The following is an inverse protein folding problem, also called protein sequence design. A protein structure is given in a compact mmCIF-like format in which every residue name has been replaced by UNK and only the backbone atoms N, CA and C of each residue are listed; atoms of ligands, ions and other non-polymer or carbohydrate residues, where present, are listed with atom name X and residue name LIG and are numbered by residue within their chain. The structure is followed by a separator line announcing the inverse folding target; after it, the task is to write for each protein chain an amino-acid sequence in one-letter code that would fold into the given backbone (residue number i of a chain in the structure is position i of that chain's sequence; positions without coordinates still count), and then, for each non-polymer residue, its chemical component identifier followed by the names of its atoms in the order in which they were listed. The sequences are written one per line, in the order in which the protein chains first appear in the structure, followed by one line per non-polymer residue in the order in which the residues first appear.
data_IF_015767134470
#
_entry.id   IF_015767134470
#
_cell.length_a   1.000
_cell.length_b   1.000
_cell.length_c   1.000
_cell.angle_alpha   90.00
_cell.angle_beta   90.00
_cell.angle_gamma   90.00
#
_symmetry.space_group_name_H-M   'P 1'
#
loop_
_entity.id
_entity.type
_entity.pdbx_description
1 polymer ?
#
# COMPACT_ATOMS: atom_id res chain seq x y z
N UNK A 1 2.65 -13.29 -20.55
CA UNK A 1 1.88 -12.67 -19.25
C UNK A 1 1.15 -11.30 -19.54
N UNK A 2 -0.28 -11.00 -18.58
CA UNK A 2 -0.81 -10.48 -19.16
C UNK A 2 -0.46 -8.67 -19.62
N UNK A 3 0.77 -8.72 -19.05
CA UNK A 3 1.21 -7.44 -19.03
C UNK A 3 2.07 -7.13 -20.96
N UNK A 4 2.49 -8.62 -21.38
CA UNK A 4 2.37 -8.51 -22.89
C UNK A 4 1.31 -8.80 -23.79
N UNK A 5 0.23 -9.04 -23.39
CA UNK A 5 -1.17 -9.75 -24.23
C UNK A 5 -1.14 -7.66 -24.68
N UNK A 6 -1.18 -7.40 -26.01
CA UNK A 6 -1.43 -5.98 -26.45
C UNK A 6 -3.21 -6.49 -26.81
N UNK A 7 -4.00 -7.38 -26.83
CA UNK A 7 -5.22 -7.26 -27.01
C UNK A 7 -6.24 -6.95 -25.71
N UNK A 8 -5.60 -7.76 -24.46
CA UNK A 8 -6.07 -7.69 -23.11
C UNK A 8 -5.79 -5.64 -23.40
N UNK A 9 -4.94 -4.85 -23.90
CA UNK A 9 -5.06 -3.56 -23.50
C UNK A 9 -5.73 -3.10 -23.93
N UNK A 10 -6.47 -3.42 -25.47
CA UNK A 10 -7.44 -2.74 -26.09
C UNK A 10 -8.98 -3.00 -25.80
N UNK A 11 -9.01 -3.61 -24.85
CA UNK A 11 -9.96 -4.06 -24.01
C UNK A 11 -10.01 -3.25 -22.25
N UNK A 12 -8.82 -2.71 -21.80
CA UNK A 12 -9.00 -1.64 -20.81
C UNK A 12 -10.12 -0.37 -20.88
N UNK A 13 -10.77 -0.70 -19.88
CA UNK A 13 -11.93 0.35 -19.71
C UNK A 13 -11.35 1.01 -18.21
N UNK A 14 -11.40 1.98 -18.40
CA UNK A 14 -11.16 2.95 -17.63
C UNK A 14 -12.36 2.64 -16.31
N UNK A 15 -12.36 3.82 -15.04
CA UNK A 15 -13.41 3.53 -14.15
C UNK A 15 -14.42 4.58 -14.67
N UNK A 16 -13.96 6.01 -15.33
CA UNK A 16 -15.19 6.47 -16.17
C UNK A 16 -15.75 6.36 -17.42
N UNK A 17 -15.83 5.02 -17.69
CA UNK A 17 -15.26 4.37 -19.02
C UNK A 17 -14.94 4.85 -19.81
N UNK A 18 -13.84 5.77 -19.92
CA UNK A 18 -13.17 6.10 -21.01
C UNK A 18 -12.05 4.63 -21.60
N UNK A 19 -11.56 4.70 -22.47
CA UNK A 19 -10.04 3.98 -23.04
C UNK A 19 -9.16 4.61 -22.73
N UNK A 20 -8.21 3.82 -22.32
CA UNK A 20 -6.58 3.96 -22.30
C UNK A 20 -6.72 5.18 -23.32
N UNK A 21 -5.25 6.37 -23.06
CA UNK A 21 -4.84 7.10 -24.17
C UNK A 21 -4.46 7.10 -25.42
N UNK A 22 -4.99 7.18 -26.24
CA UNK A 22 -4.23 6.50 -27.44
C UNK A 22 -2.66 6.82 -28.10
N UNK A 23 -2.02 7.25 -27.42
CA UNK A 23 -0.55 7.17 -26.96
C UNK A 23 -0.09 6.23 -26.00
N UNK A 24 -0.85 5.05 -25.30
CA UNK A 24 -0.27 4.46 -24.64
C UNK A 24 0.33 3.37 -25.54
N UNK A 25 1.36 3.10 -24.78
CA UNK A 25 2.36 2.18 -26.06
C UNK A 25 2.80 0.73 -24.36
N UNK A 26 2.07 -0.43 -24.75
CA UNK A 26 2.52 -1.52 -24.13
C UNK A 26 3.73 -1.99 -23.62
N UNK A 27 4.65 -1.99 -24.94
CA UNK A 27 6.01 -1.66 -24.89
C UNK A 27 6.77 -1.40 -24.10
N UNK A 28 6.36 0.09 -23.35
CA UNK A 28 7.07 1.18 -22.47
C UNK A 28 6.47 0.40 -21.07
N UNK A 29 5.61 -0.21 -20.46
CA UNK A 29 5.54 -1.15 -19.26
C UNK A 29 6.42 -2.10 -18.88
N UNK A 30 6.75 -1.82 -17.96
CA UNK A 30 7.22 -3.02 -16.73
C UNK A 30 7.28 -3.29 -15.65
N UNK A 31 7.52 -4.57 -14.67
CA UNK A 31 7.67 -4.63 -13.39
C UNK A 31 8.58 -4.02 -12.66
N UNK A 32 8.08 -3.24 -11.94
CA UNK A 32 8.87 -2.82 -10.78
C UNK A 32 9.03 -3.53 -9.45
N UNK A 33 7.69 -4.18 -9.16
CA UNK A 33 7.58 -5.37 -8.34
C UNK A 33 6.87 -6.37 -8.65
N UNK A 34 7.01 -7.05 -9.14
CA UNK A 34 6.12 -8.67 -9.97
C UNK A 34 4.72 -8.53 -8.29
N UNK A 35 3.43 -9.27 -9.05
CA UNK A 35 3.07 -9.69 -8.17
C UNK A 35 3.55 -10.51 -7.01
N UNK A 36 3.20 -9.73 -5.65
CA UNK A 36 3.54 -10.42 -4.52
C UNK A 36 2.66 -10.31 -3.50
N UNK A 37 2.53 -11.81 -3.46
CA UNK A 37 1.24 -12.23 -2.46
C UNK A 37 2.21 -12.46 -1.55
N UNK A 38 1.63 -12.57 -0.50
CA UNK A 38 2.01 -13.06 1.18
C UNK A 38 0.86 -13.57 2.14
N UNK A 39 0.57 -14.68 2.65
CA UNK A 39 -0.49 -15.22 3.48
C UNK A 39 0.28 -16.39 4.25
N UNK A 40 -0.57 -16.18 5.38
CA UNK A 40 0.07 -17.82 5.99
C UNK A 40 0.95 -17.53 7.40
N UNK A 41 1.37 -15.94 7.47
CA UNK A 41 1.69 -15.91 8.66
C UNK A 41 3.45 -15.39 8.35
N UNK A 42 3.57 -15.54 6.99
CA UNK A 42 4.70 -14.93 6.36
C UNK A 42 4.82 -13.82 5.91
N UNK A 43 4.95 -12.78 6.46
CA UNK A 43 4.81 -11.60 5.54
C UNK A 43 6.17 -10.73 5.74
N UNK A 44 6.57 -9.93 4.31
CA UNK A 44 7.74 -8.86 4.82
C UNK A 44 6.88 -7.47 3.92
N UNK A 45 6.91 -6.93 5.00
CA UNK A 45 6.20 -5.51 3.97
C UNK A 45 6.68 -4.79 3.24
N UNK A 46 8.41 -4.97 3.42
CA UNK A 46 9.44 -4.22 2.35
C UNK A 46 9.19 -5.19 1.15
N UNK A 47 8.58 -5.87 0.63
CA UNK A 47 8.34 -6.93 -0.43
C UNK A 47 9.93 -7.13 -1.41
N UNK A 48 10.75 -7.22 -0.29
CA UNK A 48 11.88 -8.07 -0.77
C UNK A 48 12.04 -9.42 -0.80
N UNK A 49 11.51 -10.09 -0.08
CA UNK A 49 10.91 -11.66 0.09
C UNK A 49 10.92 -12.42 -1.08
N UNK A 50 11.81 -13.11 -1.94
CA UNK A 50 10.74 -13.73 -2.93
C UNK A 50 10.11 -14.70 -2.90
N UNK A 51 8.96 -14.72 -3.40
CA UNK A 51 7.53 -15.81 -3.29
C UNK A 51 8.24 -17.24 -3.19
N UNK A 52 7.42 -17.49 -2.15
CA UNK A 52 7.74 -18.83 -1.52
C UNK A 52 6.40 -19.93 -2.48
N UNK A 53 6.80 -21.23 -2.77
CA UNK A 53 6.23 -22.24 -2.98
C UNK A 53 4.81 -22.90 -2.26
N UNK A 54 4.46 -21.89 -0.68
CA UNK A 54 3.43 -22.50 -0.12
C UNK A 54 2.02 -22.01 -0.55
N UNK A 55 1.19 -22.85 -0.21
CA UNK A 55 -0.12 -22.99 -0.52
C UNK A 55 -0.76 -21.56 -0.15
N UNK A 56 -1.73 -21.11 -0.77
CA UNK A 56 -2.27 -19.57 -0.54
C UNK A 56 -3.27 -19.94 0.66
N UNK A 57 -2.83 -19.14 1.77
CA UNK A 57 -4.17 -19.17 3.05
C UNK A 57 -4.59 -18.66 3.40
N UNK A 58 -5.57 -19.04 4.21
CA UNK A 58 -6.87 -18.15 4.43
C UNK A 58 -6.59 -17.21 5.37
N UNK A 59 -7.38 -16.48 5.47
CA UNK A 59 -6.80 -14.63 6.77
C UNK A 59 -6.51 -13.46 6.62
N UNK A 60 -5.01 -13.63 6.26
CA UNK A 60 -4.68 -12.39 5.53
C UNK A 60 -3.98 -12.91 4.64
N UNK A 61 -4.54 -11.73 3.65
CA UNK A 61 -3.71 -11.95 2.48
C UNK A 61 -3.10 -10.25 1.86
N UNK A 62 -1.92 -10.50 1.78
CA UNK A 62 -1.04 -8.87 1.17
C UNK A 62 -0.83 -9.28 -0.17
N UNK A 63 -1.46 -8.15 -0.93
CA UNK A 63 -1.41 -8.57 -2.47
C UNK A 63 -0.48 -7.03 -2.24
N UNK A 64 0.74 -6.98 -2.95
CA UNK A 64 0.79 -6.15 -3.90
C UNK A 64 1.84 -5.95 -5.19
N UNK A 65 1.93 -4.75 -5.92
CA UNK A 65 2.54 -5.00 -7.12
C UNK A 65 3.16 -3.13 -7.93
N UNK A 66 4.14 -3.52 -8.88
CA UNK A 66 4.78 -1.99 -9.15
C UNK A 66 4.86 -2.05 -10.48
N UNK A 67 4.71 -1.10 -11.44
CA UNK A 67 4.97 -1.12 -12.30
C UNK A 67 5.41 0.35 -12.84
N UNK A 68 6.28 0.11 -14.00
CA UNK A 68 6.91 1.55 -14.81
C UNK A 68 6.64 1.54 -15.80
N UNK A 69 6.38 2.96 -16.49
CA UNK A 69 5.38 3.31 -17.66
C UNK A 69 6.69 4.63 -18.19
N UNK A 70 7.44 4.43 -18.98
CA UNK A 70 7.96 5.18 -19.66
C UNK A 70 9.23 6.08 -18.69
N UNK A 71 9.70 4.35 -18.11
CA UNK A 71 10.86 4.71 -16.66
C UNK A 71 10.21 5.36 -15.65
N UNK A 72 8.51 5.89 -15.48
CA UNK A 72 7.99 6.49 -14.27
C UNK A 72 7.47 5.15 -13.41
N UNK A 73 7.57 5.14 -12.23
CA UNK A 73 7.53 4.36 -11.14
C UNK A 73 6.17 4.17 -10.38
N UNK A 74 5.26 3.43 -10.12
CA UNK A 74 3.94 3.15 -9.22
C UNK A 74 4.33 2.13 -8.38
N UNK A 75 3.59 2.09 -7.58
CA UNK A 75 3.75 0.93 -7.05
C UNK A 75 1.91 0.89 -5.76
N UNK A 76 1.55 -0.36 -5.61
CA UNK A 76 0.26 -0.09 -5.15
C UNK A 76 0.44 -1.68 -4.23
N UNK A 77 -0.73 -1.59 -2.83
CA UNK A 77 -0.63 -2.92 -2.07
C UNK A 77 -1.88 -2.50 -1.43
N UNK A 78 -2.21 -3.81 -0.86
CA UNK A 78 -3.46 -4.34 -0.40
C UNK A 78 -3.41 -5.12 0.41
N UNK A 79 -4.46 -5.53 1.47
CA UNK A 79 -4.55 -6.50 2.53
C UNK A 79 -5.86 -6.64 2.35
N UNK A 80 -5.85 -8.17 1.87
CA UNK A 80 -7.29 -8.61 1.95
C UNK A 80 -8.04 -9.73 3.03
N UNK A 81 -8.59 -9.38 4.20
CA UNK A 81 -9.35 -10.35 4.85
C UNK A 81 -10.12 -10.78 4.50
N UNK A 82 -9.92 -12.46 4.81
CA UNK A 82 -10.81 -13.29 4.77
C UNK A 82 -11.11 -14.24 5.88
N UNK A 83 -12.84 -14.25 6.55
CA UNK A 83 -13.00 -14.64 7.77
C UNK A 83 -12.36 -13.97 8.99
N UNK A 84 -12.10 -12.57 8.85
CA UNK A 84 -11.35 -11.45 10.02
C UNK A 84 -11.97 -12.10 10.93
N UNK A 85 -11.27 -12.16 12.17
CA UNK A 85 -11.74 -11.91 13.60
C UNK A 85 -11.58 -10.43 13.97
N UNK A 86 -12.53 -9.91 15.15
CA UNK A 86 -12.73 -8.80 15.36
C UNK A 86 -11.58 -7.75 15.81
N UNK A 87 -10.44 -8.55 16.41
CA UNK A 87 -9.38 -7.89 16.82
C UNK A 87 -8.37 -7.76 15.23
N UNK A 88 -8.49 -8.18 14.31
CA UNK A 88 -7.99 -7.99 12.57
C UNK A 88 -8.59 -7.10 12.09
N UNK A 89 -10.14 -7.28 12.17
CA UNK A 89 -10.84 -5.85 11.43
C UNK A 89 -10.36 -4.66 12.28
N UNK A 90 -10.27 -4.88 13.69
CA UNK A 90 -9.93 -3.54 14.29
C UNK A 90 -9.02 -2.77 13.66
N UNK A 91 -7.97 -3.71 13.81
CA UNK A 91 -6.31 -3.25 13.21
C UNK A 91 -6.27 -2.80 11.82
N UNK A 92 -7.30 -3.51 10.72
CA UNK A 92 -7.17 -2.84 9.71
C UNK A 92 -7.87 -1.85 9.41
N UNK A 93 -8.75 -1.78 9.94
CA UNK A 93 -9.26 -0.01 10.11
C UNK A 93 -8.84 0.82 11.07
N UNK A 94 -8.15 0.58 11.70
CA UNK A 94 -6.86 1.35 12.25
C UNK A 94 -6.18 2.08 10.93
N UNK A 95 -5.36 0.95 10.62
CA UNK A 95 -4.56 1.11 9.56
C UNK A 95 -5.05 1.91 8.37
N UNK A 96 -6.23 1.85 7.92
CA UNK A 96 -7.25 2.72 6.87
C UNK A 96 -7.17 4.07 7.14
N UNK A 97 -7.34 4.65 8.59
CA UNK A 97 -8.19 5.75 9.20
C UNK A 97 -6.22 6.12 9.00
N UNK A 98 -5.48 5.75 9.94
CA UNK A 98 -3.98 6.38 9.30
C UNK A 98 -3.69 6.72 8.27
N UNK A 99 -4.19 5.71 7.21
CA UNK A 99 -3.45 5.61 5.74
C UNK A 99 -3.97 6.81 5.03
N UNK A 100 -5.20 6.94 5.22
CA UNK A 100 -5.89 7.85 4.80
C UNK A 100 -5.92 10.09 4.84
N UNK A 101 -5.78 9.54 6.38
CA UNK A 101 -5.82 10.85 6.85
C UNK A 101 -4.49 11.93 6.77
N UNK A 102 -2.95 10.52 6.37
CA UNK A 102 -2.02 11.25 6.27
C UNK A 102 -1.75 11.39 4.66
N UNK A 103 -2.64 11.18 3.74
CA UNK A 103 -2.93 11.18 2.40
C UNK A 103 -3.36 12.42 2.03
N UNK A 104 -4.67 12.62 2.80
CA UNK A 104 -5.41 13.78 3.21
C UNK A 104 -4.68 15.10 3.53
N UNK A 105 -3.52 14.94 4.00
CA UNK A 105 -2.84 15.66 4.45
C UNK A 105 -1.32 16.00 3.79
N UNK A 106 -0.97 15.30 3.32
CA UNK A 106 0.05 15.34 2.22
C UNK A 106 -0.23 16.93 1.19
N UNK A 107 0.96 17.51 1.46
CA UNK A 107 0.98 18.69 0.52
C UNK A 107 2.15 19.88 0.30
N UNK A 108 2.24 20.76 0.26
CA UNK A 108 3.32 21.63 -0.58
C UNK A 108 3.41 22.25 0.69
N UNK A 109 4.76 22.20 0.86
CA UNK A 109 5.53 23.26 2.63
C UNK A 109 5.23 21.95 3.57
N UNK A 110 4.68 21.17 3.51
CA UNK A 110 4.83 20.05 4.69
C UNK A 110 6.31 19.13 4.53
N UNK A 111 6.73 18.79 5.98
CA UNK A 111 8.24 17.89 5.71
C UNK A 111 7.77 16.42 5.80
N UNK A 112 8.49 15.79 5.33
CA UNK A 112 8.71 14.21 5.25
C UNK A 112 8.83 13.64 6.98
N UNK A 113 9.26 14.71 7.29
CA UNK A 113 8.97 13.84 9.44
C UNK A 113 7.63 13.92 9.69
N UNK A 114 6.95 15.36 9.18
CA UNK A 114 5.49 15.89 9.40
C UNK A 114 4.64 14.84 9.19
N UNK A 115 4.47 14.15 7.94
CA UNK A 115 3.83 13.04 7.17
C UNK A 115 3.83 11.81 8.25
N UNK A 116 5.11 11.65 8.75
CA UNK A 116 5.46 10.43 9.49
C UNK A 116 4.47 10.38 11.20
N UNK A 117 5.40 12.08 11.17
CA UNK A 117 5.25 11.71 12.88
C UNK A 117 3.43 11.79 13.12
N UNK A 118 2.64 12.51 12.04
CA UNK A 118 0.95 12.55 11.58
C UNK A 118 0.62 11.54 11.84
N UNK A 119 0.93 10.47 11.37
CA UNK A 119 1.04 8.82 11.33
C UNK A 119 0.45 8.19 12.59
N UNK A 120 2.07 8.81 13.26
CA UNK A 120 2.12 7.96 14.38
C UNK A 120 1.68 8.65 15.95
N UNK A 121 1.11 9.51 15.56
CA UNK A 121 0.45 10.50 16.68
C UNK A 121 -0.90 10.33 16.31
N UNK A 122 -1.78 9.77 15.52
CA UNK A 122 -3.09 9.19 14.71
C UNK A 122 -2.91 7.61 15.95
N UNK A 123 -1.82 6.72 15.36
CA UNK A 123 -1.62 5.64 16.14
C UNK A 123 -1.78 5.98 17.80
N UNK A 124 -0.92 6.32 18.32
CA UNK A 124 -0.95 6.97 19.73
C UNK A 124 -1.97 7.30 20.36
N UNK A 125 -2.78 8.46 19.99
CA UNK A 125 -4.18 8.57 20.41
C UNK A 125 -5.04 7.61 20.08
N UNK A 126 -5.06 6.56 19.39
CA UNK A 126 -6.23 5.22 18.66
C UNK A 126 -5.75 4.18 19.19
N UNK A 127 -4.46 3.69 19.58
CA UNK A 127 -4.27 2.40 19.73
C UNK A 127 -2.43 2.80 20.29
N UNK A 128 -2.47 2.95 21.20
CA UNK A 128 -0.61 2.89 21.45
C UNK A 128 -0.12 1.73 21.40
N UNK A 129 -0.19 0.50 21.68
CA UNK A 129 0.14 -0.65 21.81
C UNK A 129 0.39 -0.81 20.51
N UNK A 130 0.08 -0.26 19.63
CA UNK A 130 0.07 -1.03 18.12
C UNK A 130 1.08 0.06 17.50
N UNK A 131 2.07 0.89 18.48
CA UNK A 131 3.23 1.44 17.61
C UNK A 131 4.41 0.85 17.54
N UNK A 132 4.71 -0.44 18.37
CA UNK A 132 5.74 -1.31 18.77
C UNK A 132 5.47 -2.19 17.26
N UNK A 133 4.48 -2.25 16.35
CA UNK A 133 4.19 -3.14 15.30
C UNK A 133 4.72 -2.41 13.92
N UNK A 134 4.07 -0.98 13.98
CA UNK A 134 4.45 0.43 13.38
C UNK A 134 5.46 0.70 12.52
N UNK A 135 5.92 0.63 10.87
CA UNK A 135 6.52 0.91 10.14
C UNK A 135 7.59 1.87 10.53
N UNK A 136 8.88 2.23 10.30
CA UNK A 136 10.04 3.51 10.90
C UNK A 136 9.55 4.59 9.62
N UNK A 137 9.10 4.10 8.91
CA UNK A 137 8.59 5.19 8.14
C UNK A 137 7.25 4.68 7.22
N UNK A 138 7.14 6.14 6.13
CA UNK A 138 5.33 6.32 5.88
C UNK A 138 5.76 5.76 4.25
N UNK A 139 6.61 5.80 3.57
CA UNK A 139 6.48 6.32 2.10
C UNK A 139 8.26 6.76 2.49
N UNK A 140 7.69 7.08 0.61
CA UNK A 140 8.76 7.77 0.46
C UNK A 140 8.97 8.16 -1.45
N UNK A 141 9.89 9.20 -1.82
CA UNK A 141 9.82 9.90 -3.02
C UNK A 141 9.98 9.04 -4.01
N UNK A 142 8.85 8.89 -5.28
CA UNK A 142 9.53 8.02 -6.17
C UNK A 142 9.07 8.77 -7.61
N UNK A 143 10.19 8.03 -8.38
CA UNK A 143 10.10 8.85 -10.23
C UNK A 143 10.42 7.95 -11.32
N UNK A 144 11.72 8.04 -11.56
CA UNK A 144 12.64 7.08 -12.40
C UNK A 144 12.95 5.97 -11.71
N UNK A 145 13.44 6.00 -10.54
CA UNK A 145 13.63 4.80 -9.17
C UNK A 145 12.59 4.79 -8.49
N UNK A 146 12.21 3.68 -7.91
CA UNK A 146 10.98 3.04 -7.53
C UNK A 146 11.21 3.75 -5.78
N UNK A 147 12.35 3.90 -5.49
CA UNK A 147 12.84 4.53 -4.20
C UNK A 147 14.00 5.93 -4.27
N UNK A 148 13.25 7.03 -3.99
CA UNK A 148 13.95 8.05 -3.80
C UNK A 148 14.89 7.87 -2.49
N UNK A 149 15.97 7.39 -1.81
CA UNK A 149 16.82 7.43 -0.75
C UNK A 149 16.90 8.45 -0.03
N UNK A 150 16.84 9.63 -0.71
CA UNK A 150 16.93 11.17 0.40
C UNK A 150 15.77 11.97 0.50
N UNK A 151 14.54 11.13 -0.18
CA UNK A 151 13.28 11.61 0.01
C UNK A 151 12.30 10.43 1.21
N UNK A 152 13.15 9.80 1.82
CA UNK A 152 12.36 9.24 2.80
C UNK A 152 11.62 9.36 3.77
N UNK A 153 10.10 9.29 4.27
CA UNK A 153 9.23 10.05 4.80
C UNK A 153 8.95 8.81 6.00
N UNK A 154 9.95 9.84 7.14
CA UNK A 154 10.39 9.09 8.65
C UNK A 154 10.65 10.09 9.52
N UNK A 155 10.72 10.00 10.73
CA UNK A 155 10.77 10.62 12.36
C UNK A 155 12.13 11.67 11.63
N UNK A 156 13.24 11.31 10.91
CA UNK A 156 14.29 12.25 10.51
C UNK A 156 14.46 13.15 9.40
N UNK A 157 13.47 12.95 8.54
CA UNK A 157 13.70 13.60 7.37
C UNK A 157 12.96 14.89 7.57
N UNK A 158 13.75 16.41 7.31
CA UNK A 158 13.27 17.54 7.45
C UNK A 158 12.92 17.77 6.01
N UNK A 159 13.24 17.10 4.56
CA UNK A 159 12.96 17.79 3.46
C UNK A 159 11.22 18.33 2.98
N UNK A 160 11.37 19.35 2.33
CA UNK A 160 9.96 19.85 2.60
C UNK A 160 9.74 19.27 1.10
N UNK A 161 8.50 19.13 1.34
CA UNK A 161 7.47 18.44 -0.05
C UNK A 161 7.07 19.95 -0.59
N UNK A 162 7.31 19.94 -2.30
CA UNK A 162 7.05 20.71 -3.02
C UNK A 162 5.83 19.92 -3.65
N UNK A 163 4.66 21.20 -4.57
CA UNK A 163 3.78 20.69 -5.68
C UNK A 163 4.64 20.14 -6.70
N UNK A 164 4.18 19.10 -7.22
CA UNK A 164 4.71 17.61 -8.44
C UNK A 164 5.46 17.22 -7.69
N UNK A 165 6.03 17.04 -6.42
CA UNK A 165 6.51 15.77 -6.05
C UNK A 165 5.78 14.55 -6.11
N UNK A 166 5.55 13.29 -6.48
CA UNK A 166 5.19 12.14 -6.83
C UNK A 166 5.80 11.23 -5.60
N UNK A 167 5.09 10.85 -4.69
CA UNK A 167 5.55 9.96 -3.32
C UNK A 167 4.68 8.49 -3.81
N UNK A 168 5.18 7.32 -2.82
CA UNK A 168 4.57 6.17 -2.77
C UNK A 168 4.31 6.10 -0.68
N UNK A 169 2.56 6.28 -0.45
CA UNK A 169 2.89 6.18 0.51
C UNK A 169 2.55 4.90 0.93
N UNK A 170 3.40 4.54 1.91
CA UNK A 170 3.24 2.99 2.38
C UNK A 170 3.28 2.88 4.01
N UNK A 171 1.96 2.62 4.40
CA UNK A 171 1.99 2.11 5.71
C UNK A 171 1.68 0.93 6.17
N UNK A 172 1.99 0.45 7.41
CA UNK A 172 1.52 -1.11 8.00
C UNK A 172 2.41 -1.34 9.18
N UNK A 173 1.59 -2.32 9.63
CA UNK A 173 1.77 -3.18 11.38
C UNK A 173 2.11 -4.25 10.66
N UNK A 174 3.30 -4.89 11.34
CA UNK A 174 4.13 -5.98 11.23
C UNK A 174 3.94 -7.01 12.16
N UNK A 175 3.74 -8.09 12.31
CA UNK A 175 4.11 -9.20 13.41
C UNK A 175 3.60 -9.13 14.36
N UNK A 176 1.84 -8.88 14.16
CA UNK A 176 0.60 -8.72 15.18
C UNK A 176 0.34 -9.99 15.43
N UNK A 177 0.52 -10.30 16.94
CA UNK A 177 0.41 -11.29 17.26
C UNK A 177 -1.54 -11.18 17.62
N UNK A 178 -2.23 -12.82 16.64
CA UNK A 178 -3.41 -12.94 16.69
C UNK A 178 -4.07 -13.47 17.23
N UNK A 179 -4.82 -12.86 18.79
CA UNK A 179 -5.50 -13.58 20.03
C UNK A 179 -6.55 -14.62 19.70
N UNK A 180 -6.68 -14.83 18.41
CA UNK A 180 -7.65 -16.17 18.01
C UNK A 180 -7.18 -16.70 16.57
N UNK A 181 -6.17 -17.65 16.46
CA UNK A 181 -5.61 -18.33 15.23
C UNK A 181 -6.24 -19.30 15.15
N UNK A 182 -7.10 -19.22 13.69
CA UNK A 182 -7.71 -20.41 13.86
C UNK A 182 -6.98 -22.09 13.50
N UNK A 183 -5.58 -21.77 13.03
CA UNK A 183 -4.50 -23.09 12.91
C UNK A 183 -2.95 -21.78 13.14
N UNK A 184 -2.20 -22.97 13.06
CA UNK A 184 -0.40 -22.70 13.11
C UNK A 184 -0.17 -21.35 12.19
N UNK A 185 -0.66 -21.27 11.13
CA UNK A 185 0.02 -20.20 9.85
C UNK A 185 -0.91 -19.19 10.29
N UNK A 186 -2.21 -18.80 11.29
CA UNK A 186 -3.09 -17.41 11.62
C UNK A 186 -2.25 -16.87 12.73
N UNK A 187 -0.76 -17.69 13.22
CA UNK A 187 -0.47 -17.01 14.79
C UNK A 187 -0.47 -15.79 14.59
N UNK A 188 0.60 -15.20 13.32
CA UNK A 188 0.88 -14.03 13.58
C UNK A 188 0.65 -13.20 12.00
N UNK A 189 0.57 -12.11 12.08
CA UNK A 189 0.14 -11.40 10.77
C UNK A 189 0.22 -9.71 10.64
N UNK A 190 0.68 -9.33 9.50
CA UNK A 190 0.72 -8.21 9.46
C UNK A 190 -0.31 -7.56 8.35
N UNK A 191 -0.26 -6.19 8.48
CA UNK A 191 -1.20 -5.45 7.74
C UNK A 191 -0.69 -4.26 6.78
N UNK A 192 -0.88 -3.97 5.37
CA UNK A 192 -0.25 -2.74 4.24
C UNK A 192 -1.52 -2.51 4.02
N UNK A 193 -0.90 -1.14 3.61
CA UNK A 193 -1.59 -0.28 2.23
C UNK A 193 -0.66 0.76 1.80
N UNK A 194 -0.76 0.53 0.45
CA UNK A 194 -0.01 1.38 -0.44
C UNK A 194 -0.17 2.31 -1.83
N UNK A 195 -0.30 2.91 -1.79
CA UNK A 195 -0.56 4.07 -2.88
C UNK A 195 0.42 5.03 -3.12
N UNK A 196 0.05 4.92 -5.01
CA UNK A 196 1.24 6.76 -5.06
C UNK A 196 0.17 7.84 -5.68
N UNK A 197 0.75 8.88 -4.91
CA UNK A 197 -0.12 9.83 -4.62
C UNK A 197 0.70 10.91 -5.33
N UNK A 198 0.37 11.93 -6.02
CA UNK A 198 1.23 13.43 -6.54
C UNK A 198 0.81 14.34 -5.59
N UNK A 199 1.92 15.20 -4.72
CA UNK A 199 1.76 16.34 -3.60
C UNK A 199 1.29 17.37 -4.84
N UNK A 200 0.29 18.36 -4.03
CA UNK A 200 -0.26 19.26 -4.65
C UNK A 200 -0.15 20.51 -3.70
N UNK A 201 -0.58 22.10 -3.84
CA UNK A 201 -1.21 22.73 -2.92
C UNK A 201 -2.15 22.67 -1.68
N UNK A 202 -3.05 21.75 -2.60
CA UNK A 202 -4.27 21.51 -2.04
C UNK A 202 -4.09 20.10 -1.44
N UNK A 203 -5.39 19.75 -1.69
CA UNK A 203 -5.19 17.60 -1.69
C UNK A 203 -4.46 17.35 -2.48
N UNK A 204 -3.81 15.88 -2.24
CA UNK A 204 -2.93 14.68 -3.23
C UNK A 204 -4.23 14.31 -4.38
N UNK A 205 -3.11 14.12 -5.44
CA UNK A 205 -3.87 13.52 -6.69
C UNK A 205 -3.59 11.77 -5.98
N UNK A 206 -4.36 10.89 -5.78
CA UNK A 206 -3.99 8.97 -5.35
C UNK A 206 -4.27 8.72 -7.14
N UNK A 207 -3.28 7.98 -7.47
CA UNK A 207 -3.32 7.44 -8.26
C UNK A 207 -3.74 6.12 -8.61
N UNK A 208 -3.29 5.61 -7.29
CA UNK A 208 -4.40 4.25 -7.13
C UNK A 208 -5.66 4.43 -6.19
N UNK A 209 -6.12 5.35 -6.33
CA UNK A 209 -7.33 5.82 -6.12
C UNK A 209 -8.68 4.43 -6.10
N UNK A 210 -8.77 4.27 -7.21
CA UNK A 210 -9.53 3.36 -7.80
C UNK A 210 -9.62 1.88 -7.53
N UNK A 211 -8.33 1.43 -6.60
CA UNK A 211 -8.44 0.23 -5.89
C UNK A 211 -9.03 0.21 -4.48
N UNK A 212 -9.97 0.39 -3.90
CA UNK A 212 -10.74 0.14 -2.60
C UNK A 212 -9.54 0.33 -1.49
N UNK A 213 -9.39 0.34 -0.81
CA UNK A 213 -8.98 0.59 0.95
C UNK A 213 -9.74 0.09 2.28
N UNK A 214 -10.84 0.28 1.84
CA UNK A 214 -12.22 0.22 2.43
C UNK A 214 -12.09 -1.31 3.72
N UNK A 215 -12.40 -1.34 4.75
CA UNK A 215 -12.60 -2.62 4.85
C UNK A 215 -13.71 -3.54 4.32
N UNK A 216 -15.29 -2.44 4.21
CA UNK A 216 -15.86 -3.79 3.78
C UNK A 216 -15.80 -4.33 1.85
N UNK A 217 -15.00 -3.21 0.94
CA UNK A 217 -14.71 -3.69 -0.28
C UNK A 217 -13.06 -4.89 0.48
N UNK A 218 -12.58 -4.82 0.90
CA UNK A 218 -11.41 -6.52 0.95
C UNK A 218 -11.61 -7.08 2.17
N UNK A 219 -13.10 -7.69 2.73
CA UNK A 219 -13.18 -8.14 3.60
C UNK A 219 -14.17 -9.55 2.38
N UNK A 220 -13.86 -10.78 3.41
CA UNK A 220 -14.71 -11.60 2.40
C UNK A 220 -14.86 -12.86 3.62
N UNK A 221 -16.05 -12.81 3.22
CA UNK A 221 -16.17 -14.48 4.39
C UNK A 221 -17.27 -15.45 3.51
N UNK A 222 -16.90 -17.04 4.03
CA UNK A 222 -16.82 -18.15 3.00
C UNK A 222 -17.38 -18.85 3.66
N UNK A 223 -17.15 -18.56 5.41
CA UNK A 223 -18.20 -19.49 6.40
C UNK A 223 -19.22 -19.08 6.76
N UNK A 224 -20.54 -20.27 6.69
CA UNK A 224 -21.87 -19.75 6.73
C UNK A 224 -21.84 -19.99 8.21
#
# INVERSE_FOLDING_TARGET
RKLDDDKFWKTVELPNKGKLPSDFDSTQLDWILGPAIQSGGKYDLRFAAEANNDNLHAGIIIAGLGLRYKSYCSTIARTYLVDPNKAQESNYKLLHMVHNSIIKDVRDGMSAKDVYNKALSLLKIKKPEMEKHFLKNVGWGVGLENRDPTLVLNAKNNRTLKDGMTLIIHTGFQDIDNPQPQDKHSKVYSLVLTDTIRVTTGEPVVFTAESPTSADANSFFFKD
#
